data_IF_404983530108
#
_entry.id   IF_404983530108
#
_cell.length_a   1.000
_cell.length_b   1.000
_cell.length_c   1.000
_cell.angle_alpha   90.00
_cell.angle_beta   90.00
_cell.angle_gamma   90.00
#
_symmetry.space_group_name_H-M   'P 1'
#
loop_
_entity.id
_entity.type
_entity.pdbx_description
1 polymer ?
#
# COMPACT_ATOMS: atom_id res chain seq x y z
N UNK A 1 19.80 11.01 3.65
CA UNK A 1 19.28 10.51 1.87
C UNK A 1 19.95 10.33 1.36
N UNK A 2 19.87 8.66 0.26
CA UNK A 2 20.72 8.95 -1.02
C UNK A 2 19.49 8.03 -1.76
N UNK A 3 20.15 8.23 -3.16
CA UNK A 3 19.33 8.16 -4.58
C UNK A 3 18.58 6.25 -4.38
N UNK A 4 19.50 5.27 -3.61
CA UNK A 4 19.08 4.05 -3.74
C UNK A 4 17.89 3.96 -2.93
N UNK A 5 18.36 5.08 -1.52
CA UNK A 5 16.54 4.86 -0.57
C UNK A 5 15.39 5.61 -0.98
N UNK A 6 16.03 5.94 -1.86
CA UNK A 6 14.76 7.25 -2.48
C UNK A 6 13.91 6.69 -3.51
N UNK A 7 14.97 5.53 -4.74
CA UNK A 7 14.36 4.71 -5.41
C UNK A 7 13.59 3.65 -4.75
N UNK A 8 14.18 3.24 -3.19
CA UNK A 8 13.21 2.02 -2.69
C UNK A 8 11.95 2.83 -2.33
N UNK A 9 11.90 3.77 -1.68
CA UNK A 9 10.42 4.26 -1.16
C UNK A 9 9.57 4.58 -2.22
N UNK A 10 10.22 5.26 -3.68
CA UNK A 10 9.79 5.00 -4.53
C UNK A 10 8.95 3.94 -5.12
N UNK A 11 9.21 2.53 -5.18
CA UNK A 11 9.22 1.14 -5.81
C UNK A 11 8.17 0.98 -4.68
N UNK A 12 8.35 0.83 -3.49
CA UNK A 12 7.28 0.62 -2.19
C UNK A 12 5.95 1.60 -2.15
N UNK A 13 5.88 2.97 -2.77
CA UNK A 13 4.91 3.74 -2.66
C UNK A 13 3.96 3.38 -3.98
N UNK A 14 4.61 3.18 -4.77
CA UNK A 14 4.06 2.10 -6.08
C UNK A 14 3.31 1.32 -5.70
N UNK A 15 3.95 0.16 -5.17
CA UNK A 15 3.14 -0.67 -4.81
C UNK A 15 2.27 -1.09 -3.78
N UNK A 16 2.34 0.12 -2.85
CA UNK A 16 1.15 0.70 -2.18
C UNK A 16 -0.17 0.70 -2.53
N UNK A 17 -0.04 2.42 -3.23
CA UNK A 17 -1.04 2.86 -4.33
C UNK A 17 -1.84 1.47 -4.90
N UNK A 18 -0.88 0.74 -5.22
CA UNK A 18 -1.84 -0.54 -6.49
C UNK A 18 -2.63 -1.44 -5.34
N UNK A 19 -1.89 -1.96 -4.26
CA UNK A 19 -3.35 -2.34 -3.15
C UNK A 19 -3.90 -1.53 -2.23
N UNK A 20 -3.65 0.10 -2.38
CA UNK A 20 -4.97 0.49 -2.11
C UNK A 20 -6.07 0.62 -3.42
N UNK A 21 -5.75 1.15 -4.66
CA UNK A 21 -6.38 1.15 -5.38
C UNK A 21 -7.41 -0.44 -5.53
N UNK A 22 -6.90 -1.40 -5.44
CA UNK A 22 -7.50 -2.51 -5.38
C UNK A 22 -8.77 -2.97 -4.44
N UNK A 23 -8.30 -2.60 -3.00
CA UNK A 23 -8.85 -2.75 -1.74
C UNK A 23 -10.28 -1.40 -2.10
N UNK A 24 -9.97 -0.53 -2.37
CA UNK A 24 -11.07 0.39 -3.27
C UNK A 24 -12.04 -0.14 -3.95
N UNK A 25 -10.97 -0.64 -5.10
CA UNK A 25 -12.12 -1.09 -6.17
C UNK A 25 -13.24 -2.00 -5.33
N UNK A 26 -12.75 -3.28 -4.67
CA UNK A 26 -13.49 -4.42 -4.10
C UNK A 26 -14.71 -3.82 -3.39
N UNK A 27 -14.18 -2.53 -1.90
CA UNK A 27 -15.31 -1.75 -1.39
C UNK A 27 -16.24 -1.05 -2.52
N UNK A 28 -15.76 -0.43 -3.74
CA UNK A 28 -17.12 0.19 -4.17
C UNK A 28 -18.05 -0.87 -5.10
N UNK A 29 -17.56 -2.30 -5.49
CA UNK A 29 -17.97 -3.10 -6.13
C UNK A 29 -19.41 -3.82 -5.06
N UNK A 30 -18.63 -4.06 -3.65
CA UNK A 30 -19.77 -3.86 -2.52
C UNK A 30 -20.71 -3.07 -2.18
N UNK A 31 -20.42 -2.03 -2.40
CA UNK A 31 -21.29 -0.76 -2.33
C UNK A 31 -22.13 -0.88 -3.60
N UNK A 32 -22.02 -1.07 -4.87
CA UNK A 32 -22.80 -1.06 -5.83
C UNK A 32 -23.78 -2.55 -6.02
N UNK A 33 -23.24 -3.39 -4.96
CA UNK A 33 -24.25 -4.40 -4.83
C UNK A 33 -24.95 -4.53 -3.63
N UNK A 34 -25.03 -3.39 -3.24
CA UNK A 34 -25.33 -3.47 -1.52
C UNK A 34 -25.33 -4.31 -0.93
N UNK A 35 -24.08 -4.97 -0.63
CA UNK A 35 -23.57 -5.95 0.20
C UNK A 35 -22.42 -5.81 0.67
N UNK A 36 -22.16 -5.27 2.25
CA UNK A 36 -20.79 -5.32 2.41
C UNK A 36 -20.04 -6.35 2.95
N UNK A 37 -19.49 -6.49 1.98
CA UNK A 37 -18.42 -7.92 2.37
C UNK A 37 -17.00 -7.66 2.72
N UNK A 38 -16.36 -8.56 3.62
CA UNK A 38 -14.83 -8.41 3.98
C UNK A 38 -13.88 -8.71 2.78
N UNK A 39 -12.80 -7.86 2.98
CA UNK A 39 -12.03 -8.25 1.92
C UNK A 39 -10.74 -8.52 2.42
N UNK A 40 -10.69 -9.48 3.51
CA UNK A 40 -9.31 -9.73 4.16
C UNK A 40 -8.19 -10.00 3.21
N UNK A 41 -8.18 -10.48 2.06
CA UNK A 41 -6.76 -10.46 1.23
C UNK A 41 -6.36 -9.36 0.78
N UNK A 42 -7.06 -8.50 -0.10
CA UNK A 42 -6.96 -6.90 -0.28
C UNK A 42 -6.60 -6.41 0.67
N UNK A 43 -7.01 -6.26 2.21
CA UNK A 43 -7.22 -5.33 3.47
C UNK A 43 -5.47 -5.69 3.91
N UNK A 44 -5.04 -7.58 4.07
CA UNK A 44 -3.84 -7.58 4.04
C UNK A 44 -2.69 -7.15 2.95
N UNK A 45 -2.93 -7.61 2.10
CA UNK A 45 -1.90 -7.10 1.36
C UNK A 45 -1.79 -5.51 1.44
N UNK A 46 -2.85 -4.54 1.35
CA UNK A 46 -2.71 -2.98 1.49
C UNK A 46 -2.17 -2.66 2.96
N UNK A 47 -2.72 -3.32 3.73
CA UNK A 47 -1.78 -3.31 5.36
C UNK A 47 -0.58 -3.75 4.97
N UNK A 48 -0.03 -4.95 4.06
CA UNK A 48 1.44 -5.01 4.06
C UNK A 48 2.44 -4.00 3.46
N UNK A 49 1.75 -3.69 2.52
CA UNK A 49 2.35 -2.92 1.66
C UNK A 49 2.57 -1.36 2.28
N UNK A 50 1.09 -0.97 3.37
CA UNK A 50 1.58 0.50 3.92
C UNK A 50 2.68 0.26 5.08
N UNK A 51 3.11 -0.86 5.55
CA UNK A 51 3.82 -1.11 6.43
C UNK A 51 5.40 -0.64 6.08
N UNK A 52 5.50 -1.83 4.49
CA UNK A 52 7.09 -2.01 4.13
C UNK A 52 7.30 -0.26 3.46
N UNK A 53 6.11 0.66 3.15
CA UNK A 53 6.47 1.59 2.63
C UNK A 53 6.80 2.90 3.75
N UNK A 54 6.65 2.17 4.64
CA UNK A 54 6.37 3.29 6.32
C UNK A 54 8.23 2.39 6.87
N UNK A 55 8.56 1.27 6.68
CA UNK A 55 9.81 1.18 6.71
C UNK A 55 10.75 1.55 5.52
N UNK A 56 10.40 1.93 4.19
CA UNK A 56 11.67 2.46 3.19
C UNK A 56 11.58 3.81 3.48
N UNK A 57 10.71 4.41 4.23
CA UNK A 57 10.69 5.92 4.07
C UNK A 57 11.28 6.21 5.72
N UNK A 58 11.47 5.21 6.25
CA UNK A 58 12.64 5.32 7.95
C UNK A 58 13.22 5.71 7.02
N UNK A 59 13.68 4.23 6.56
CA UNK A 59 14.83 3.91 5.93
C UNK A 59 15.67 5.29 4.94
N UNK A 60 14.73 5.93 3.75
CA UNK A 60 14.89 7.12 3.31
C UNK A 60 15.57 8.89 4.07
N UNK A 61 14.66 8.26 5.23
CA UNK A 61 15.15 9.97 6.12
C UNK A 61 16.46 9.36 7.07
N UNK A 62 16.52 8.31 7.55
CA UNK A 62 18.02 7.99 8.29
C UNK A 62 19.06 7.73 7.24
N UNK A 63 19.07 7.52 6.14
CA UNK A 63 20.12 7.75 4.82
C UNK A 63 21.03 5.92 4.82
N UNK A 64 20.07 5.37 5.25
CA UNK A 64 20.77 3.89 5.54
C UNK A 64 19.88 2.79 4.87
#
# INVERSE_FOLDING_TARGET
MNDQTLDRAITEAARFIVQAKRLRAARKRDRDVGVPLRHPVESGAARRASMDLTRALADLRQGR
#
